data_IF_871270956793
#
_entry.id   IF_871270956793
#
_cell.length_a   1.000
_cell.length_b   1.000
_cell.length_c   1.000
_cell.angle_alpha   90.00
_cell.angle_beta   90.00
_cell.angle_gamma   90.00
#
_symmetry.space_group_name_H-M   'P 1'
#
loop_
_entity.id
_entity.type
_entity.pdbx_description
1 polymer ?
#
# COMPACT_ATOMS: atom_id res chain seq x y z
N UNK A 1 -2.33 -11.27 -6.61
CA UNK A 1 -1.79 -9.56 -7.12
C UNK A 1 -2.36 -8.82 -8.14
N UNK A 2 -3.22 -8.21 -8.60
CA UNK A 2 -3.22 -7.02 -9.77
C UNK A 2 -3.04 -5.67 -9.65
N UNK A 3 -2.31 -5.44 -10.94
CA UNK A 3 -1.70 -4.36 -10.97
C UNK A 3 -2.33 -3.97 -12.33
N UNK A 4 -2.23 -2.24 -12.13
CA UNK A 4 -3.07 -1.61 -13.44
C UNK A 4 -2.14 -1.43 -14.92
N UNK A 5 -1.74 -2.47 -15.20
CA UNK A 5 -0.81 -2.69 -15.99
C UNK A 5 -1.29 -2.42 -17.40
N UNK A 6 -0.99 -1.74 -18.33
CA UNK A 6 -0.95 -1.34 -19.53
C UNK A 6 -0.15 -2.29 -20.98
N UNK A 7 -0.81 -2.75 -22.13
CA UNK A 7 -0.04 -3.92 -22.98
C UNK A 7 1.15 -3.90 -23.26
N UNK A 8 1.80 -2.62 -23.20
CA UNK A 8 3.55 -2.07 -23.26
C UNK A 8 3.88 -2.37 -21.96
N UNK A 9 3.70 -2.00 -21.09
CA UNK A 9 4.27 -2.36 -19.70
C UNK A 9 4.15 -3.85 -19.40
N UNK A 10 3.14 -4.41 -20.13
CA UNK A 10 3.29 -5.87 -19.68
C UNK A 10 3.90 -6.68 -20.35
N UNK A 11 4.13 -6.10 -21.66
CA UNK A 11 5.30 -6.91 -22.92
C UNK A 11 6.56 -6.64 -22.08
N UNK A 12 6.82 -5.22 -21.76
CA UNK A 12 7.98 -4.83 -21.27
C UNK A 12 8.76 -5.85 -19.79
N UNK A 13 7.52 -5.94 -19.29
CA UNK A 13 7.89 -7.31 -17.89
C UNK A 13 8.34 -8.27 -18.23
N UNK A 14 7.63 -9.27 -19.22
CA UNK A 14 7.80 -9.94 -20.18
C UNK A 14 8.75 -9.98 -20.61
N UNK A 15 9.63 -9.43 -21.25
CA UNK A 15 10.81 -9.35 -21.98
C UNK A 15 12.20 -9.15 -20.98
N UNK A 16 12.15 -8.43 -19.86
CA UNK A 16 12.85 -8.30 -19.10
C UNK A 16 12.78 -9.96 -18.00
N UNK A 17 11.89 -10.68 -18.30
CA UNK A 17 11.26 -12.03 -17.52
C UNK A 17 10.75 -11.81 -15.82
N UNK A 18 10.26 -10.68 -15.62
CA UNK A 18 10.06 -9.77 -14.17
C UNK A 18 8.23 -10.79 -14.55
N UNK A 19 7.83 -11.23 -13.55
CA UNK A 19 6.39 -11.48 -12.96
C UNK A 19 6.11 -10.44 -12.09
N UNK A 20 4.50 -10.18 -12.17
CA UNK A 20 4.32 -8.51 -11.02
C UNK A 20 4.65 -9.17 -9.80
N UNK A 21 4.98 -10.54 -9.09
CA UNK A 21 4.87 -10.80 -7.68
C UNK A 21 6.47 -10.03 -7.43
N UNK A 22 7.57 -10.65 -8.55
CA UNK A 22 8.64 -9.54 -8.31
C UNK A 22 8.98 -8.31 -8.09
N UNK A 23 8.04 -7.14 -8.79
CA UNK A 23 8.07 -6.25 -8.18
C UNK A 23 8.15 -5.68 -6.53
N UNK A 24 7.53 -6.32 -5.92
CA UNK A 24 6.91 -6.24 -4.47
C UNK A 24 8.21 -6.47 -3.34
N UNK A 25 9.38 -6.81 -4.38
CA UNK A 25 10.59 -7.03 -3.65
C UNK A 25 11.59 -6.48 -3.94
N UNK A 26 11.51 -5.81 -5.15
CA UNK A 26 12.70 -5.15 -6.27
C UNK A 26 12.85 -3.78 -5.79
N UNK A 27 13.81 -2.84 -5.85
CA UNK A 27 13.80 -1.27 -6.43
C UNK A 27 13.10 -0.79 -7.65
N UNK A 28 12.47 -0.06 -7.50
CA UNK A 28 11.74 0.65 -8.28
C UNK A 28 12.96 1.38 -9.83
N UNK A 29 13.97 1.38 -8.96
CA UNK A 29 15.62 1.93 -10.49
C UNK A 29 15.88 0.43 -10.49
N UNK A 30 15.58 -0.71 -10.23
CA UNK A 30 16.41 -1.65 -11.05
C UNK A 30 15.09 -2.82 -11.95
N UNK A 31 13.71 -2.69 -11.31
CA UNK A 31 12.24 -2.90 -12.62
C UNK A 31 12.89 -1.72 -13.48
N UNK A 32 12.76 -0.40 -13.42
CA UNK A 32 12.97 0.89 -14.53
C UNK A 32 13.87 0.33 -15.71
N UNK A 33 15.40 -0.04 -14.85
CA UNK A 33 17.01 -0.51 -15.74
C UNK A 33 16.55 -1.66 -16.68
N UNK A 34 15.89 -2.47 -15.70
CA UNK A 34 15.51 -4.15 -16.80
C UNK A 34 14.28 -3.53 -17.57
N UNK A 35 13.18 -3.61 -16.95
CA UNK A 35 11.88 -3.08 -18.22
C UNK A 35 11.92 -1.93 -18.79
N UNK A 36 13.30 -1.00 -19.16
CA UNK A 36 13.20 0.20 -19.72
C UNK A 36 12.00 1.02 -19.90
N UNK A 37 11.32 1.11 -18.25
CA UNK A 37 10.30 1.74 -18.11
C UNK A 37 10.31 3.16 -17.49
N UNK A 38 9.70 3.95 -17.53
CA UNK A 38 9.71 5.20 -16.53
C UNK A 38 10.00 5.54 -15.12
N UNK A 39 10.53 6.10 -14.70
CA UNK A 39 11.02 5.46 -13.31
C UNK A 39 10.22 5.70 -12.15
N UNK A 40 9.26 6.89 -12.47
CA UNK A 40 7.98 7.09 -11.87
C UNK A 40 7.26 6.01 -11.54
N UNK A 41 6.60 5.59 -13.03
CA UNK A 41 6.13 4.17 -13.39
C UNK A 41 6.19 3.11 -12.40
N UNK A 42 7.43 2.70 -12.42
CA UNK A 42 8.22 1.09 -11.53
C UNK A 42 8.02 2.24 -10.45
N UNK A 43 8.25 2.89 -9.96
CA UNK A 43 8.04 3.10 -8.13
C UNK A 43 6.45 3.20 -7.80
N UNK A 44 5.54 3.62 -8.75
CA UNK A 44 4.36 3.47 -8.45
C UNK A 44 3.85 1.89 -8.73
N UNK A 45 4.33 1.10 -9.57
CA UNK A 45 3.94 0.26 -9.36
C UNK A 45 4.86 -0.95 -8.69
N UNK A 46 6.17 -0.63 -8.30
CA UNK A 46 6.28 -1.42 -7.01
C UNK A 46 6.09 -1.35 -5.51
N UNK A 47 4.98 0.27 -5.66
CA UNK A 47 4.27 0.45 -4.49
C UNK A 47 3.33 -0.35 -4.37
N UNK A 48 2.02 0.23 -5.49
CA UNK A 48 1.45 -1.35 -5.53
C UNK A 48 1.47 -2.41 -5.30
N UNK A 49 2.67 -2.60 -5.37
CA UNK A 49 2.60 -4.30 -5.42
C UNK A 49 3.15 -4.67 -4.03
N UNK A 50 3.52 -3.74 -3.19
CA UNK A 50 4.55 -3.89 -1.65
C UNK A 50 2.84 -3.51 -0.77
N UNK A 51 2.14 -3.14 -1.39
CA UNK A 51 0.69 -2.80 -0.37
C UNK A 51 -0.01 -3.83 -0.08
N UNK A 52 0.15 -4.44 -1.80
CA UNK A 52 -1.10 -5.70 -2.05
C UNK A 52 -0.05 -6.75 -1.26
N UNK A 53 0.82 -7.07 -0.48
CA UNK A 53 1.33 -8.01 0.16
C UNK A 53 0.88 -7.57 1.49
N UNK A 54 0.05 -6.82 2.02
CA UNK A 54 -0.18 -6.33 3.49
C UNK A 54 -1.24 -7.17 3.62
N UNK A 55 -1.65 -7.76 4.68
CA UNK A 55 -2.98 -8.17 4.97
C UNK A 55 -4.53 -7.15 5.26
N UNK A 56 -5.50 -7.54 4.61
CA UNK A 56 -6.74 -6.62 4.29
C UNK A 56 -6.51 -5.71 3.23
N UNK A 57 -5.38 -5.59 2.74
CA UNK A 57 -4.88 -4.43 1.43
C UNK A 57 -5.06 -4.93 0.62
N UNK A 58 -6.22 -4.58 -0.44
CA UNK A 58 -6.69 -4.86 -1.93
C UNK A 58 -5.81 -4.16 -2.69
N UNK A 59 -6.71 -4.36 -4.35
CA UNK A 59 -5.74 -3.57 -5.19
C UNK A 59 -6.28 -1.65 -5.10
N UNK A 60 -7.48 -1.98 -4.42
CA UNK A 60 -8.51 -0.42 -4.84
C UNK A 60 -8.05 0.08 -3.14
N UNK A 61 -7.60 -0.08 -1.93
CA UNK A 61 -6.55 0.53 -1.22
C UNK A 61 -5.62 1.04 -1.66
N UNK A 62 -4.60 -0.24 -2.65
CA UNK A 62 -2.96 0.29 -2.73
C UNK A 62 -3.34 0.82 -3.55
N UNK A 63 -4.26 1.52 -4.58
CA UNK A 63 -4.23 2.29 -5.25
C UNK A 63 -4.34 3.69 -4.69
N UNK A 64 -5.46 3.75 -3.40
CA UNK A 64 -5.82 4.53 -2.48
C UNK A 64 -4.25 5.34 -2.15
N UNK A 65 -3.36 4.29 -1.35
CA UNK A 65 -2.60 4.65 -0.82
C UNK A 65 -1.06 5.68 -1.63
N UNK A 66 -1.04 5.05 -2.76
CA UNK A 66 -0.35 5.34 -3.47
C UNK A 66 -0.99 6.67 -4.53
N UNK A 67 -2.49 7.18 -4.51
CA UNK A 67 -3.19 8.26 -5.29
C UNK A 67 -2.71 9.53 -3.67
N UNK A 68 -2.36 8.77 -2.90
CA UNK A 68 -1.98 10.07 -1.72
C UNK A 68 -0.61 10.09 -1.53
N UNK A 69 -0.23 9.55 -2.82
CA UNK A 69 1.78 9.92 -3.09
C UNK A 69 2.61 8.62 -2.15
N UNK A 70 2.01 7.62 -1.56
CA UNK A 70 3.10 6.57 -0.93
C UNK A 70 3.59 6.30 -1.99
N UNK A 71 4.91 5.58 -1.68
CA UNK A 71 5.80 4.92 -3.31
C UNK A 71 6.28 3.56 -2.35
N UNK A 72 6.34 3.81 -0.82
CA UNK A 72 6.89 2.49 0.00
C UNK A 72 6.59 2.52 1.20
N UNK A 73 6.60 1.22 1.88
CA UNK A 73 6.59 0.41 3.22
C UNK A 73 7.26 1.42 4.21
N UNK A 74 8.20 2.32 3.72
CA UNK A 74 8.81 3.09 4.94
C UNK A 74 8.09 4.57 4.97
N UNK A 75 7.46 4.69 4.23
CA UNK A 75 6.75 5.78 3.92
C UNK A 75 4.95 5.77 4.73
N UNK A 76 4.71 4.65 4.68
CA UNK A 76 3.59 3.98 5.31
C UNK A 76 3.76 3.86 6.55
N UNK A 77 4.79 3.51 7.06
CA UNK A 77 5.32 2.81 8.47
C UNK A 77 5.31 4.38 9.43
N UNK A 78 5.46 5.30 8.38
CA UNK A 78 5.81 6.42 9.29
C UNK A 78 3.96 7.46 9.28
N UNK A 79 3.52 7.56 8.37
CA UNK A 79 1.98 7.67 7.82
C UNK A 79 0.84 7.69 9.16
N UNK A 80 0.16 8.76 9.50
CA UNK A 80 -0.69 8.58 10.35
C UNK A 80 -2.05 8.05 9.38
N UNK A 81 -2.85 6.84 10.08
CA UNK A 81 -4.43 6.68 9.05
C UNK A 81 -5.03 7.44 9.33
N UNK A 82 -5.24 8.43 10.39
CA UNK A 82 -6.40 8.77 10.55
C UNK A 82 -6.25 9.98 9.50
N UNK A 83 -5.25 10.88 9.17
CA UNK A 83 -4.71 12.08 8.41
C UNK A 83 -4.89 10.92 6.98
N UNK A 84 -4.36 9.94 6.22
CA UNK A 84 -4.51 9.78 5.30
C UNK A 84 -6.11 9.58 5.00
N UNK A 85 -6.76 8.97 5.98
CA UNK A 85 -8.33 8.31 5.52
C UNK A 85 -9.30 10.29 5.40
N UNK A 86 -8.65 11.00 6.44
CA UNK A 86 -8.85 12.54 5.69
C UNK A 86 -8.51 13.24 4.15
N UNK A 87 -7.61 12.80 3.82
CA UNK A 87 -6.66 13.53 3.03
C UNK A 87 -7.36 12.88 1.09
N UNK A 88 -8.14 11.31 2.01
CA UNK A 88 -8.54 10.44 0.69
C UNK A 88 -10.11 10.99 0.76
N UNK A 89 -10.57 11.81 1.58
CA UNK A 89 -12.30 12.56 1.81
C UNK A 89 -12.18 13.24 1.05
N UNK A 90 -10.77 14.36 1.11
CA UNK A 90 -10.80 15.65 0.24
C UNK A 90 -10.30 15.18 -1.22
N UNK A 91 -9.52 14.20 -1.58
CA UNK A 91 -9.11 13.74 -2.71
C UNK A 91 -10.45 12.72 -3.78
N UNK A 92 -11.41 12.52 -2.95
CA UNK A 92 -12.67 11.93 -3.64
C UNK A 92 -13.49 12.93 -3.50
N UNK A 93 -13.83 13.86 -2.43
CA UNK A 93 -14.50 15.09 -2.57
C UNK A 93 -16.04 14.61 -2.16
N UNK A 94 -16.36 13.63 -0.98
CA UNK A 94 -16.66 13.14 -0.36
C UNK A 94 -16.59 12.18 0.90
N UNK A 95 -17.47 12.10 1.53
CA UNK A 95 -17.13 11.11 2.93
C UNK A 95 -17.30 9.64 2.03
N UNK A 96 -15.95 9.18 2.50
CA UNK A 96 -15.69 7.37 2.12
C UNK A 96 -16.30 6.56 3.72
N UNK A 97 -16.18 5.37 3.19
CA UNK A 97 -16.63 4.19 4.40
C UNK A 97 -15.73 4.52 5.32
N UNK A 98 -15.92 4.73 6.80
CA UNK A 98 -15.07 4.59 7.65
C UNK A 98 -14.08 3.62 8.09
N UNK A 99 -14.69 2.18 7.59
CA UNK A 99 -13.99 0.80 7.64
C UNK A 99 -12.57 1.02 6.66
N UNK A 100 -12.11 2.36 5.77
CA UNK A 100 -10.96 2.73 5.34
C UNK A 100 -10.22 3.12 5.73
N UNK A 101 -10.68 3.96 7.10
CA UNK A 101 -9.73 4.47 8.17
C UNK A 101 -8.98 2.99 8.97
N UNK A 102 -9.87 2.12 9.09
CA UNK A 102 -9.53 0.70 9.81
C UNK A 102 -8.55 -0.33 9.16
N UNK A 103 -8.64 0.07 7.92
CA UNK A 103 -7.74 -0.66 7.02
C UNK A 103 -6.64 -0.20 6.88
N UNK A 104 -6.42 1.44 6.84
CA UNK A 104 -5.33 2.18 6.91
C UNK A 104 -4.65 1.99 8.17
N UNK A 105 -5.49 2.10 9.15
CA UNK A 105 -4.36 1.71 10.57
C UNK A 105 -3.96 0.36 10.67
N UNK A 106 -4.34 -0.32 10.01
CA UNK A 106 -3.97 -2.29 9.97
C UNK A 106 -2.66 -2.33 8.71
N UNK A 107 -3.07 -1.57 8.10
CA UNK A 107 -1.98 -1.54 6.77
C UNK A 107 -0.39 -0.57 7.88
N UNK A 108 -0.74 0.24 8.04
CA UNK A 108 0.21 1.48 8.92
C UNK A 108 0.96 0.75 10.00
N UNK A 109 0.17 -0.32 10.35
CA UNK A 109 1.24 -1.39 11.66
C UNK A 109 1.57 -2.27 11.32
N UNK A 110 1.39 -3.00 10.39
CA UNK A 110 2.15 -4.16 9.22
C UNK A 110 3.21 -3.14 8.90
N UNK A 111 2.88 -2.12 8.74
CA UNK A 111 4.34 -1.34 7.77
C UNK A 111 5.48 -1.16 8.95
N UNK A 112 4.95 -0.75 9.94
CA UNK A 112 5.48 -0.59 11.21
C UNK A 112 6.78 -1.47 11.76
N UNK A 113 5.68 -2.99 12.04
CA UNK A 113 5.94 -4.34 12.90
C UNK A 113 5.90 -4.84 11.65
N UNK A 114 6.60 -5.83 10.91
CA UNK A 114 6.51 -7.16 10.18
C UNK A 114 5.97 -8.26 11.25
N UNK A 115 6.49 -8.16 12.30
CA UNK A 115 6.03 -8.93 13.37
C UNK A 115 5.00 -9.04 14.27
N UNK A 116 3.99 -7.90 13.54
CA UNK A 116 2.60 -7.58 14.25
C UNK A 116 1.87 -9.24 14.38
N UNK A 117 1.17 -9.29 15.56
CA UNK A 117 0.22 -10.81 15.85
C UNK A 117 -0.85 -10.51 14.85
N UNK A 118 -1.36 -11.57 14.89
CA UNK A 118 -1.84 -12.42 13.64
C UNK A 118 -3.64 -11.59 13.37
N UNK A 119 -3.97 -11.44 14.92
CA UNK A 119 -5.12 -10.86 15.26
C UNK A 119 -5.26 -9.09 14.84
N UNK A 120 -3.86 -8.47 14.88
CA UNK A 120 -4.01 -7.43 14.57
C UNK A 120 -3.30 -6.89 13.34
N UNK A 121 -3.24 -8.05 12.55
CA UNK A 121 -3.37 -8.06 10.64
C UNK A 121 -4.61 -7.86 10.25
N UNK A 122 -5.58 -8.43 10.85
CA UNK A 122 -7.02 -8.07 10.23
C UNK A 122 -7.76 -6.70 10.64
N UNK A 123 -8.15 -6.04 9.03
CA UNK A 123 -8.44 -4.84 9.67
C UNK A 123 -9.67 -4.07 10.77
N UNK A 124 -10.42 -5.50 10.79
CA UNK A 124 -11.75 -5.34 12.46
C UNK A 124 -11.29 -5.01 13.00
N UNK A 125 -9.61 -5.42 13.97
CA UNK A 125 -9.39 -5.62 14.89
C UNK A 125 -8.90 -3.87 15.22
N UNK A 126 -9.11 -3.09 14.86
CA UNK A 126 -8.47 -1.83 14.21
C UNK A 126 -10.43 -0.74 14.31
N UNK A 127 -11.45 -1.44 14.37
CA UNK A 127 -12.39 -0.66 14.50
C UNK A 127 -12.86 0.58 15.85
N UNK A 128 -11.96 -0.77 16.71
CA UNK A 128 -12.27 -0.15 18.56
C UNK A 128 -11.13 0.96 18.45
N UNK A 129 -10.27 1.47 17.85
CA UNK A 129 -9.07 2.63 17.58
C UNK A 129 -8.98 3.91 16.42
N UNK A 130 -10.50 4.25 15.87
CA UNK A 130 -10.84 4.72 15.01
C UNK A 130 -11.45 6.06 15.52
N UNK A 131 -10.51 6.71 14.93
CA UNK A 131 -10.56 8.36 15.07
C UNK A 131 -9.10 9.03 16.30
N UNK A 132 -8.58 7.72 16.62
CA UNK A 132 -7.65 8.02 17.51
C UNK A 132 -6.07 8.23 16.85
N UNK A 133 -4.78 8.40 17.84
CA UNK A 133 -3.71 8.21 16.56
C UNK A 133 -2.92 6.31 17.42
N UNK A 134 -3.88 5.68 17.90
CA UNK A 134 -3.08 4.49 18.25
C UNK A 134 -3.16 3.81 16.76
N UNK A 135 -1.97 3.31 16.55
CA UNK A 135 -1.54 2.29 15.15
C UNK A 135 -0.52 1.19 15.96
N UNK A 136 -0.39 0.82 16.98
CA UNK A 136 -0.08 -0.51 17.28
C UNK A 136 -0.45 -0.97 18.41
N UNK A 137 -0.86 -2.30 18.79
CA UNK A 137 -1.41 -2.99 19.54
C UNK A 137 -1.00 -2.45 21.15
N UNK A 138 -1.79 -2.62 21.94
CA UNK A 138 -1.19 -2.17 23.13
C UNK A 138 -0.54 -3.06 23.53
N UNK A 139 1.01 -3.14 24.30
CA UNK A 139 1.95 -3.74 24.92
C UNK A 139 0.80 -4.77 25.73
N UNK A 140 0.90 -6.19 25.67
CA UNK A 140 0.21 -7.26 26.73
C UNK A 140 0.92 -6.93 28.16
#
# INVERSE_FOLDING_TARGET
>A
MVLPLTAAERAALRRARLVTADLAGMAAEEVAALAQLPLPRCRALCALAQFQRLDSVGPSIAADLVGLGLTSLDQLAKADPLRLYRELEQAVGRRVDPCVEDVFRCAVAQARDPALPEAARNWWYWMRYRGTAVVAPPAR
#
